data_IF_823340642491
#
_entry.id   IF_823340642491
#
_cell.length_a   1.000
_cell.length_b   1.000
_cell.length_c   1.000
_cell.angle_alpha   90.00
_cell.angle_beta   90.00
_cell.angle_gamma   90.00
#
_symmetry.space_group_name_H-M   'P 1'
#
loop_
_entity.id
_entity.type
_entity.pdbx_description
1 polymer ?
#
# COMPACT_ATOMS: atom_id res chain seq x y z
N UNK A 1 -58.62 29.44 11.06
CA UNK A 1 -57.58 28.98 11.93
C UNK A 1 -57.81 27.97 12.78
N UNK A 2 -58.60 26.98 12.78
CA UNK A 2 -58.34 25.45 13.16
C UNK A 2 -57.92 24.78 12.26
N UNK A 3 -57.92 24.55 10.85
CA UNK A 3 -57.48 24.29 9.86
C UNK A 3 -55.72 24.50 9.69
N UNK A 4 -55.47 25.58 9.78
CA UNK A 4 -53.92 26.36 9.91
C UNK A 4 -53.19 25.26 10.77
N UNK A 5 -54.06 24.83 12.06
CA UNK A 5 -53.73 24.64 13.61
C UNK A 5 -52.85 22.88 13.48
N UNK A 6 -53.73 22.41 12.27
CA UNK A 6 -53.53 20.97 12.06
C UNK A 6 -52.56 20.86 10.91
N UNK A 7 -52.13 21.81 10.22
CA UNK A 7 -51.52 21.76 9.23
C UNK A 7 -49.98 21.84 9.92
N UNK A 8 -50.00 22.67 10.72
CA UNK A 8 -48.39 22.92 11.82
C UNK A 8 -48.41 21.33 12.66
N UNK A 9 -49.68 20.95 13.34
CA UNK A 9 -49.01 19.82 13.95
C UNK A 9 -48.32 18.26 13.38
N UNK A 10 -49.29 18.29 11.86
CA UNK A 10 -48.97 17.21 11.00
C UNK A 10 -46.97 17.73 10.23
N UNK A 11 -46.89 18.82 10.12
CA UNK A 11 -44.98 18.87 9.64
C UNK A 11 -44.14 18.32 10.14
N UNK A 12 -44.28 19.22 11.94
CA UNK A 12 -43.92 18.87 12.77
C UNK A 12 -43.88 17.21 13.17
N UNK A 13 -44.80 16.50 12.99
CA UNK A 13 -44.75 15.02 13.11
C UNK A 13 -43.49 13.74 11.68
N UNK A 14 -43.69 14.67 10.56
CA UNK A 14 -43.28 14.14 9.39
C UNK A 14 -41.40 14.07 9.72
N UNK A 15 -41.09 15.26 10.80
CA UNK A 15 -39.88 15.50 10.54
C UNK A 15 -38.84 14.36 11.87
N UNK A 16 -39.58 13.47 12.27
CA UNK A 16 -38.85 12.96 13.00
C UNK A 16 -39.07 11.28 12.53
N UNK A 17 -39.04 10.98 11.37
CA UNK A 17 -38.78 10.11 10.89
C UNK A 17 -37.42 9.84 10.10
N UNK A 18 -36.63 10.96 10.25
CA UNK A 18 -35.26 10.73 9.46
C UNK A 18 -33.96 10.22 10.19
N UNK A 19 -34.38 10.04 11.59
CA UNK A 19 -32.85 8.78 13.11
C UNK A 19 -33.06 7.70 12.36
N UNK A 20 -32.57 7.64 11.24
CA UNK A 20 -32.24 5.67 10.88
C UNK A 20 -31.10 5.15 9.84
N UNK A 21 -30.03 6.33 10.00
CA UNK A 21 -28.64 5.83 9.60
C UNK A 21 -27.62 5.94 10.60
N UNK A 22 -27.85 4.84 11.49
CA UNK A 22 -26.94 5.07 12.13
C UNK A 22 -25.84 3.97 11.51
N UNK A 23 -24.74 4.34 10.83
CA UNK A 23 -23.76 3.44 10.59
C UNK A 23 -22.96 2.85 12.12
N UNK A 24 -22.93 3.95 13.23
CA UNK A 24 -22.10 3.46 14.64
C UNK A 24 -21.64 2.20 14.45
N UNK A 25 -22.66 1.26 14.52
CA UNK A 25 -22.56 -0.36 14.74
C UNK A 25 -21.59 -1.20 13.44
N UNK A 26 -21.53 -0.58 12.37
CA UNK A 26 -20.29 -0.90 11.33
C UNK A 26 -19.12 -0.67 11.69
N UNK A 27 -18.04 -1.59 12.13
CA UNK A 27 -16.61 -1.78 11.75
C UNK A 27 -16.27 -0.98 10.50
N UNK A 28 -15.08 -0.07 11.54
CA UNK A 28 -14.80 0.87 10.17
C UNK A 28 -14.45 1.03 8.83
N UNK A 29 -14.21 -0.72 8.16
CA UNK A 29 -14.71 -0.87 6.77
C UNK A 29 -16.13 -1.46 6.42
N UNK A 30 -16.80 -1.33 5.81
CA UNK A 30 -17.60 -2.20 5.35
C UNK A 30 -17.22 -3.63 4.59
N UNK A 31 -16.02 -3.67 3.75
CA UNK A 31 -15.52 -4.31 3.16
C UNK A 31 -14.18 -5.52 4.08
N UNK A 32 -13.88 -6.48 3.94
CA UNK A 32 -12.21 -6.85 4.07
C UNK A 32 -11.61 -6.75 3.45
N UNK A 33 -11.06 -5.53 3.67
CA UNK A 33 -9.52 -5.02 2.67
C UNK A 33 -8.41 -5.35 3.50
N UNK A 34 -7.51 -5.88 3.11
CA UNK A 34 -5.95 -5.84 3.34
C UNK A 34 -5.63 -4.31 3.62
N UNK A 35 -4.91 -3.74 4.43
CA UNK A 35 -4.23 -2.65 4.10
C UNK A 35 -2.48 -3.20 4.43
N UNK A 36 -2.20 -2.42 3.30
CA UNK A 36 -0.52 -2.83 3.13
C UNK A 36 0.61 -1.70 3.01
N UNK A 37 0.94 -1.44 4.22
CA UNK A 37 2.18 -0.64 4.51
C UNK A 37 3.62 -0.46 3.65
N UNK A 38 4.46 0.24 3.27
CA UNK A 38 5.85 0.31 2.87
C UNK A 38 6.82 0.69 3.16
N UNK A 39 8.04 -0.67 3.03
CA UNK A 39 8.61 -0.67 3.57
C UNK A 39 10.45 -0.33 3.05
N UNK A 40 10.99 -0.04 3.67
CA UNK A 40 12.53 -0.43 3.56
C UNK A 40 12.84 -1.44 3.91
N UNK A 41 13.45 -2.60 2.62
CA UNK A 41 14.10 -3.83 3.13
C UNK A 41 15.24 -3.99 3.90
N UNK A 42 16.37 -2.80 3.44
CA UNK A 42 17.66 -2.78 4.29
C UNK A 42 17.59 -2.46 5.77
N UNK A 43 16.38 -1.36 6.00
CA UNK A 43 16.35 -1.04 6.95
C UNK A 43 15.26 -1.05 8.03
N UNK A 44 13.96 -1.91 7.51
CA UNK A 44 12.54 -2.13 7.99
C UNK A 44 12.07 -0.87 8.14
N UNK A 45 12.35 0.26 8.18
CA UNK A 45 11.49 1.18 8.40
C UNK A 45 10.59 1.30 7.42
N UNK A 46 9.54 2.33 7.76
CA UNK A 46 8.13 2.84 6.63
C UNK A 46 8.45 4.07 5.78
N UNK A 47 8.55 3.78 4.89
CA UNK A 47 8.98 4.50 3.37
C UNK A 47 7.81 4.96 2.95
N UNK A 48 7.81 6.30 2.27
CA UNK A 48 6.75 7.19 1.27
C UNK A 48 7.55 6.78 -0.02
N UNK A 49 6.82 6.26 -1.29
CA UNK A 49 7.75 6.18 -2.59
C UNK A 49 6.29 6.81 -3.43
N UNK A 50 6.87 7.58 -4.23
CA UNK A 50 6.42 8.34 -5.44
C UNK A 50 6.43 7.25 -7.01
N UNK A 51 5.67 8.06 -7.57
CA UNK A 51 5.43 7.48 -8.91
C UNK A 51 5.41 5.97 -9.03
N UNK A 52 4.97 5.41 -8.30
CA UNK A 52 4.18 3.85 -8.49
C UNK A 52 2.94 3.67 -8.91
N UNK A 53 2.34 2.92 -9.65
CA UNK A 53 1.06 2.60 -9.95
C UNK A 53 1.02 1.35 -9.85
N UNK A 54 -0.09 0.74 -9.11
CA UNK A 54 -0.62 -0.01 -8.46
C UNK A 54 -2.40 -0.57 -8.59
N UNK A 55 -2.00 -1.89 -9.25
CA UNK A 55 -3.71 -1.91 -9.78
C UNK A 55 -3.68 -3.55 -9.96
N UNK A 56 -5.06 -4.06 -9.74
CA UNK A 56 -5.53 -5.23 -9.86
C UNK A 56 -5.83 -5.68 -11.23
N UNK A 57 -4.81 -6.97 -11.41
CA UNK A 57 -5.14 -7.88 -12.59
C UNK A 57 -6.01 -8.40 -13.07
N UNK A 58 -6.62 -8.26 -13.91
CA UNK A 58 -8.33 -7.89 -14.18
C UNK A 58 -9.68 -8.13 -13.18
N UNK A 59 -9.01 -6.91 -12.82
CA UNK A 59 -10.06 -6.04 -12.12
C UNK A 59 -11.15 -5.07 -12.97
N UNK A 60 -12.26 -5.46 -13.02
CA UNK A 60 -13.07 -4.52 -13.11
C UNK A 60 -12.93 -3.19 -13.28
N UNK A 61 -13.11 -2.48 -14.80
CA UNK A 61 -13.24 -1.16 -14.42
C UNK A 61 -11.98 -0.47 -14.16
N UNK A 62 -10.42 -0.69 -14.51
CA UNK A 62 -9.46 -0.08 -14.36
C UNK A 62 -8.95 0.50 -13.03
N UNK A 63 -8.63 -0.44 -12.25
CA UNK A 63 -8.91 -0.43 -10.84
C UNK A 63 -7.18 -0.21 -10.35
N UNK A 64 -6.61 1.55 -10.54
CA UNK A 64 -5.69 2.52 -10.48
C UNK A 64 -5.60 2.47 -8.78
N UNK A 65 -5.12 1.39 -7.71
CA UNK A 65 -5.60 1.88 -6.64
C UNK A 65 -4.00 2.76 -5.68
N UNK A 66 -2.68 2.56 -6.83
CA UNK A 66 -2.09 4.13 -6.24
C UNK A 66 -1.92 4.70 -7.82
N UNK A 67 -1.64 6.16 -7.99
CA UNK A 67 -1.55 6.75 -8.90
C UNK A 67 -0.26 7.32 -9.25
N UNK A 68 0.47 7.65 -10.55
CA UNK A 68 1.73 7.52 -10.72
C UNK A 68 2.01 8.76 -10.23
N UNK A 69 1.01 10.25 -9.96
CA UNK A 69 1.22 11.48 -9.14
C UNK A 69 1.46 11.11 -7.68
N UNK A 70 0.65 10.39 -7.07
CA UNK A 70 0.64 10.04 -5.73
C UNK A 70 2.24 9.24 -5.33
N UNK A 71 2.29 10.11 -3.71
CA UNK A 71 3.02 9.64 -3.02
C UNK A 71 2.57 9.02 -1.41
N UNK A 72 2.76 7.24 -1.67
CA UNK A 72 2.21 6.57 -1.19
C UNK A 72 2.63 5.80 0.20
N UNK A 73 2.93 5.98 1.13
CA UNK A 73 3.18 5.01 2.10
C UNK A 73 2.46 3.75 2.30
N UNK A 74 1.68 3.61 2.11
CA UNK A 74 0.80 2.49 2.26
C UNK A 74 -0.10 2.65 0.97
N UNK A 75 -1.18 1.01 1.05
CA UNK A 75 -2.24 0.67 0.09
C UNK A 75 -3.24 -0.17 0.49
N UNK A 76 -4.58 0.15 0.14
CA UNK A 76 -5.54 -1.07 0.28
C UNK A 76 -5.55 -2.13 -1.13
N UNK A 77 -5.66 -3.54 -0.37
CA UNK A 77 -5.56 -4.42 -1.50
C UNK A 77 -6.68 -5.08 -2.23
N UNK A 78 -7.84 -4.80 -2.48
CA UNK A 78 -9.07 -5.40 -2.49
C UNK A 78 -9.09 -7.13 -2.96
N UNK A 79 -9.36 -8.10 -2.34
CA UNK A 79 -9.36 -9.41 -2.65
C UNK A 79 -10.70 -9.46 -2.96
N UNK A 80 -11.29 -11.07 -4.13
CA UNK A 80 -12.33 -10.64 -4.95
C UNK A 80 -12.64 -11.95 -3.87
N UNK A 81 -14.03 -11.84 -3.43
CA UNK A 81 -14.87 -12.71 -2.92
C UNK A 81 -15.18 -14.07 -4.27
N UNK A 82 -15.28 -14.29 -5.01
CA UNK A 82 -15.57 -15.18 -6.05
C UNK A 82 -14.42 -15.46 -6.61
N UNK A 83 -13.13 -15.18 -5.93
CA UNK A 83 -11.55 -15.77 -6.57
C UNK A 83 -10.94 -16.69 -5.52
N UNK A 84 -9.98 -17.72 -5.69
CA UNK A 84 -9.30 -18.15 -4.94
C UNK A 84 -8.37 -17.27 -4.87
N UNK A 85 -7.74 -16.37 -5.62
CA UNK A 85 -6.48 -15.74 -5.73
C UNK A 85 -6.94 -14.35 -6.13
N UNK A 86 -5.76 -13.33 -5.86
CA UNK A 86 -5.92 -11.99 -6.55
C UNK A 86 -4.81 -11.40 -6.65
N UNK A 87 -4.57 -11.01 -8.00
CA UNK A 87 -2.76 -10.47 -8.25
C UNK A 87 -3.01 -9.10 -8.82
N UNK A 88 -2.05 -8.50 -8.04
CA UNK A 88 -1.69 -6.83 -8.10
C UNK A 88 -0.49 -6.97 -8.80
N UNK A 89 -0.25 -5.77 -9.62
CA UNK A 89 0.83 -5.17 -10.58
C UNK A 89 1.60 -3.81 -10.04
N UNK A 90 2.80 -3.71 -9.27
CA UNK A 90 3.08 -2.61 -8.97
C UNK A 90 4.33 -2.26 -9.92
N UNK A 91 3.76 -1.25 -11.21
CA UNK A 91 4.33 -0.35 -12.47
C UNK A 91 5.52 0.97 -11.34
N UNK A 92 6.69 0.66 -12.02
CA UNK A 92 7.73 1.44 -11.38
C UNK A 92 7.62 3.01 -12.76
N UNK A 93 7.01 3.87 -12.15
CA UNK A 93 6.55 5.07 -13.30
C UNK A 93 7.89 5.86 -13.76
N UNK A 94 8.89 5.98 -12.73
CA UNK A 94 9.92 6.99 -12.81
C UNK A 94 10.86 6.80 -14.10
N UNK A 95 11.10 8.10 -14.64
CA UNK A 95 11.31 7.89 -16.46
C UNK A 95 11.98 6.82 -16.39
N UNK A 96 13.38 6.39 -15.55
CA UNK A 96 14.52 5.30 -15.87
C UNK A 96 13.79 3.90 -15.91
N UNK A 97 12.80 3.85 -14.82
CA UNK A 97 12.21 2.20 -15.30
C UNK A 97 10.68 1.94 -16.27
N UNK A 98 10.40 3.28 -16.40
CA UNK A 98 9.13 3.16 -17.21
C UNK A 98 9.17 3.09 -18.70
N UNK A 99 10.85 3.25 -19.28
CA UNK A 99 11.12 3.03 -20.07
C UNK A 99 11.16 1.54 -20.62
N UNK A 100 11.53 0.63 -19.59
CA UNK A 100 12.42 -0.90 -19.71
C UNK A 100 10.71 -1.77 -18.93
N UNK A 101 9.81 -1.09 -18.31
CA UNK A 101 8.61 -1.47 -18.17
C UNK A 101 8.48 -2.08 -16.88
N UNK A 102 9.53 -1.82 -16.06
CA UNK A 102 9.50 -2.40 -14.87
C UNK A 102 8.47 -2.43 -14.34
N UNK A 103 7.97 -4.09 -13.61
CA UNK A 103 6.78 -3.94 -12.65
C UNK A 103 7.62 -5.33 -12.18
N UNK A 104 6.89 -4.98 -10.84
CA UNK A 104 6.34 -6.89 -9.96
C UNK A 104 4.97 -7.04 -9.86
N UNK A 105 4.94 -8.47 -9.62
CA UNK A 105 3.50 -8.81 -9.15
C UNK A 105 3.32 -9.79 -8.14
N UNK A 106 2.41 -9.20 -7.48
CA UNK A 106 2.05 -10.00 -5.72
C UNK A 106 0.63 -10.94 -5.87
N UNK A 107 0.61 -12.01 -5.70
CA UNK A 107 -0.70 -12.63 -5.98
C UNK A 107 -0.96 -13.55 -4.59
N UNK A 108 -2.15 -13.19 -4.34
CA UNK A 108 -2.57 -13.73 -2.68
C UNK A 108 -3.63 -14.78 -3.42
N UNK A 109 -3.27 -15.82 -2.35
CA UNK A 109 -4.44 -17.08 -2.27
C UNK A 109 -4.84 -17.33 -0.97
N UNK A 110 -6.25 -17.11 -0.76
CA UNK A 110 -6.82 -16.99 -0.07
C UNK A 110 -8.26 -17.53 -0.18
N UNK A 111 -8.74 -18.08 1.06
CA UNK A 111 -10.40 -18.69 1.24
C UNK A 111 -11.24 -17.51 1.67
N UNK A 112 -12.49 -17.76 1.00
CA UNK A 112 -13.09 -16.43 0.99
C UNK A 112 -14.68 -17.25 1.88
N UNK A 113 -14.45 -16.65 3.05
CA UNK A 113 -15.50 -16.94 4.24
C UNK A 113 -16.37 -15.77 4.57
N UNK A 114 -18.14 -16.65 4.38
CA UNK A 114 -18.94 -15.36 4.93
C UNK A 114 -19.17 -14.98 6.17
N UNK A 115 -19.28 -14.35 6.44
CA UNK A 115 -19.48 -13.74 8.23
C UNK A 115 -20.82 -12.41 8.51
N UNK A 116 -21.30 -12.85 8.60
CA UNK A 116 -22.34 -12.00 9.21
C UNK A 116 -21.82 -10.96 10.34
N UNK A 117 -21.99 -9.76 10.33
CA UNK A 117 -21.51 -8.86 10.60
C UNK A 117 -22.71 -8.55 12.31
N UNK A 118 -23.63 -8.00 11.61
CA UNK A 118 -25.23 -7.38 12.29
C UNK A 118 -25.97 -7.44 11.62
N UNK A 119 -27.20 -7.35 12.33
CA UNK A 119 -28.38 -6.83 11.22
C UNK A 119 -28.38 -5.57 10.46
N UNK A 120 -27.54 -4.78 11.25
CA UNK A 120 -27.48 -3.01 10.54
C UNK A 120 -26.27 -3.26 9.15
N UNK A 121 -25.14 -3.82 9.47
CA UNK A 121 -23.84 -4.50 8.44
C UNK A 121 -24.04 -5.16 7.60
N UNK A 122 -24.83 -6.24 8.03
CA UNK A 122 -25.38 -7.41 6.66
C UNK A 122 -24.49 -8.53 6.70
N UNK A 123 -24.31 -8.82 5.61
CA UNK A 123 -22.84 -10.05 5.55
C UNK A 123 -21.87 -9.54 4.56
N UNK A 124 -20.59 -9.77 5.21
CA UNK A 124 -19.75 -9.48 4.34
C UNK A 124 -18.08 -11.14 4.07
N UNK A 125 -17.93 -10.56 3.69
CA UNK A 125 -16.49 -11.65 3.64
C UNK A 125 -15.32 -11.68 4.69
N UNK A 126 -14.81 -12.65 5.35
CA UNK A 126 -13.46 -12.56 5.65
C UNK A 126 -12.20 -13.50 4.98
N UNK A 127 -11.81 -12.81 4.59
CA UNK A 127 -10.52 -14.04 4.13
C UNK A 127 -9.32 -13.89 4.87
N UNK A 128 -9.16 -16.00 4.30
CA UNK A 128 -7.74 -16.15 5.17
C UNK A 128 -6.62 -16.62 4.37
N UNK A 129 -5.62 -15.69 4.12
CA UNK A 129 -4.19 -15.63 3.50
C UNK A 129 -3.64 -17.44 3.57
N UNK A 130 -3.60 -17.68 2.58
CA UNK A 130 -3.24 -19.46 2.51
C UNK A 130 -1.42 -19.28 2.01
N UNK A 131 -1.53 -18.31 1.05
CA UNK A 131 -0.41 -17.83 0.41
C UNK A 131 0.33 -16.73 -0.15
N UNK A 132 0.92 -16.55 0.08
CA UNK A 132 1.44 -15.36 -1.16
C UNK A 132 2.58 -15.85 -1.93
N UNK A 133 2.53 -14.88 -3.24
CA UNK A 133 3.33 -15.13 -4.05
C UNK A 133 3.71 -14.05 -4.91
N UNK A 134 5.39 -14.00 -5.33
CA UNK A 134 5.20 -12.30 -6.02
C UNK A 134 6.62 -12.16 -6.60
N UNK A 135 6.62 -11.75 -7.58
CA UNK A 135 8.09 -11.59 -8.12
C UNK A 135 9.47 -10.44 -7.52
N UNK A 136 10.89 -10.37 -7.84
CA UNK A 136 11.47 -9.57 -7.19
C UNK A 136 12.71 -8.76 -7.47
N UNK A 137 11.65 -7.56 -8.87
CA UNK A 137 12.29 -6.86 -9.47
C UNK A 137 12.91 -5.54 -8.47
N UNK A 138 11.66 -5.02 -7.81
CA UNK A 138 12.23 -3.97 -7.29
C UNK A 138 11.49 -4.32 -5.31
N UNK A 139 10.58 -5.04 -5.41
CA UNK A 139 9.92 -5.60 -4.33
C UNK A 139 10.73 -6.84 -3.81
N UNK A 140 11.32 -6.79 -2.68
CA UNK A 140 11.92 -7.71 -2.02
C UNK A 140 11.19 -8.70 -1.67
N UNK A 141 10.61 -8.69 -0.46
CA UNK A 141 10.02 -9.69 -0.10
C UNK A 141 8.44 -8.86 0.46
N UNK A 142 7.38 -9.67 0.75
CA UNK A 142 6.09 -9.79 1.33
C UNK A 142 5.73 -9.90 2.56
N UNK A 143 5.74 -9.21 3.48
CA UNK A 143 5.25 -9.69 5.24
C UNK A 143 3.66 -9.73 4.95
N UNK A 144 3.40 -11.02 6.50
CA UNK A 144 1.79 -11.50 6.56
C UNK A 144 2.26 -11.16 8.11
N UNK A 145 1.39 -10.00 8.31
CA UNK A 145 1.25 -9.74 10.23
C UNK A 145 0.60 -10.67 10.30
N UNK A 146 -0.82 -10.75 9.54
CA UNK A 146 -1.81 -11.98 10.06
C UNK A 146 -2.80 -12.22 8.26
N UNK A 147 -2.62 -13.88 8.65
CA UNK A 147 -3.37 -14.74 7.61
C UNK A 147 -4.88 -13.82 7.56
N UNK A 148 -6.02 -13.62 9.05
CA UNK A 148 -6.86 -13.52 8.92
C UNK A 148 -7.14 -11.88 8.56
N UNK A 149 -8.17 -11.35 7.08
CA UNK A 149 -8.56 -10.37 6.85
C UNK A 149 -9.69 -10.12 7.17
N UNK A 150 -10.28 -8.94 7.87
CA UNK A 150 -11.42 -8.49 8.54
C UNK A 150 -11.45 -7.22 7.92
N UNK A 151 -13.13 -6.87 8.77
CA UNK A 151 -13.22 -5.91 8.10
C UNK A 151 -12.79 -4.92 9.74
N UNK A 152 -11.74 -5.15 10.55
CA UNK A 152 -11.09 -4.24 11.09
C UNK A 152 -10.22 -3.65 10.50
N UNK A 153 -9.90 -2.47 10.48
CA UNK A 153 -9.36 -1.28 9.80
C UNK A 153 -7.56 -1.36 10.68
N UNK A 154 -6.91 -2.41 10.02
CA UNK A 154 -5.38 -2.47 10.07
C UNK A 154 -4.41 -3.04 9.66
N UNK A 155 -3.01 -2.51 9.47
CA UNK A 155 -2.07 -3.30 8.45
C UNK A 155 -1.72 -4.57 8.65
N UNK A 156 -1.91 -5.29 7.72
CA UNK A 156 -1.82 -7.10 7.91
C UNK A 156 -0.80 -7.05 6.67
N UNK A 157 0.23 -6.36 5.72
CA UNK A 157 0.84 -6.74 4.91
C UNK A 157 1.76 -5.53 4.98
N UNK A 158 3.20 -6.27 4.58
CA UNK A 158 3.66 -5.14 4.36
C UNK A 158 4.42 -5.41 3.20
N UNK A 159 4.92 -4.44 2.68
CA UNK A 159 5.77 -4.42 1.35
C UNK A 159 7.40 -3.99 1.18
N UNK A 160 8.18 -4.55 1.44
CA UNK A 160 9.63 -4.69 1.77
C UNK A 160 10.13 -4.18 0.15
N UNK A 161 10.45 -3.04 0.14
CA UNK A 161 11.16 -2.54 -1.22
C UNK A 161 12.53 -2.01 -1.08
N UNK A 162 13.49 -2.41 -2.27
CA UNK A 162 14.84 -2.54 -2.11
C UNK A 162 15.20 -1.08 -2.57
N UNK A 163 16.11 -0.29 -1.32
CA UNK A 163 16.44 0.98 -1.29
C UNK A 163 17.52 1.20 -1.30
N UNK A 164 18.02 2.51 -2.16
CA UNK A 164 19.55 2.89 -1.76
C UNK A 164 19.46 3.38 -0.86
N UNK A 165 19.91 3.61 0.40
CA UNK A 165 20.17 4.62 1.09
C UNK A 165 20.58 6.03 0.79
N UNK A 166 20.28 7.05 1.03
CA UNK A 166 20.49 8.34 0.46
C UNK A 166 21.65 8.49 -0.09
N UNK A 167 22.69 8.80 -0.45
CA UNK A 167 24.33 9.60 -0.52
C UNK A 167 24.03 10.79 1.00
N UNK A 168 24.65 10.29 1.98
CA UNK A 168 25.03 11.39 2.92
C UNK A 168 25.37 12.27 1.89
N UNK A 169 25.28 13.71 2.56
CA UNK A 169 25.19 14.78 1.91
C UNK A 169 27.04 14.99 1.67
N UNK A 170 27.99 14.95 0.68
CA UNK A 170 29.16 14.84 0.65
C UNK A 170 29.50 16.78 1.44
N UNK A 171 29.99 17.00 2.38
CA UNK A 171 30.12 17.69 3.24
C UNK A 171 31.23 18.14 2.01
N UNK A 172 31.37 19.20 1.42
CA UNK A 172 32.10 20.35 1.07
C UNK A 172 33.23 19.79 1.03
N UNK A 173 34.52 19.46 0.21
CA UNK A 173 36.07 19.39 1.00
C UNK A 173 36.18 20.90 1.56
N UNK A 174 36.75 20.58 2.96
CA UNK A 174 38.00 21.88 3.22
C UNK A 174 38.72 21.70 2.17
N UNK A 175 39.18 23.43 1.79
CA UNK A 175 40.22 23.35 0.66
C UNK A 175 41.75 22.74 1.19
N UNK A 176 41.87 21.59 0.85
CA UNK A 176 43.36 21.36 1.07
C UNK A 176 43.98 22.42 0.16
N UNK A 177 45.27 22.94 1.05
CA UNK A 177 46.50 24.19 0.52
C UNK A 177 47.51 23.27 -0.41
N UNK A 178 47.72 23.82 -1.42
CA UNK A 178 48.26 23.01 -2.52
C UNK A 178 49.85 22.83 -2.43
N UNK A 179 50.10 21.21 -2.54
CA UNK A 179 51.36 20.86 -2.30
C UNK A 179 51.64 20.27 -3.54
N UNK A 180 52.71 20.67 -4.43
CA UNK A 180 52.61 20.35 -6.14
C UNK A 180 53.56 19.03 -5.36
N UNK A 181 53.40 18.00 -7.03
CA UNK A 181 53.65 17.55 -8.24
C UNK A 181 53.56 16.02 -8.62
N UNK A 182 52.78 16.00 -10.49
CA UNK A 182 53.37 14.91 -11.08
C UNK A 182 53.24 13.66 -10.74
N UNK A 183 52.35 12.79 -11.48
CA UNK A 183 52.27 12.47 -12.93
C UNK A 183 50.89 12.04 -13.41
N UNK A 184 50.88 11.32 -14.48
CA UNK A 184 49.47 10.91 -15.01
C UNK A 184 49.03 9.34 -15.01
N UNK A 185 47.84 9.06 -14.42
CA UNK A 185 47.43 7.60 -14.69
C UNK A 185 46.25 7.18 -15.60
N UNK A 186 45.70 6.64 -16.59
CA UNK A 186 44.96 6.11 -17.08
C UNK A 186 43.31 6.56 -16.86
N UNK A 187 42.83 6.60 -18.22
CA UNK A 187 41.40 6.85 -17.40
C UNK A 187 40.58 5.38 -17.52
N UNK A 188 40.66 4.98 -16.42
CA UNK A 188 39.52 3.57 -16.15
C UNK A 188 38.40 4.44 -16.69
N UNK A 189 37.55 3.73 -16.91
CA UNK A 189 36.07 3.52 -17.41
C UNK A 189 35.08 3.12 -16.61
N UNK A 190 34.65 4.32 -15.50
CA UNK A 190 33.64 4.63 -14.72
C UNK A 190 32.56 4.29 -15.40
N UNK A 191 31.97 2.60 -15.23
CA UNK A 191 30.75 1.81 -15.88
C UNK A 191 30.05 2.53 -14.47
N UNK A 192 29.53 3.38 -14.73
CA UNK A 192 28.01 3.93 -13.43
C UNK A 192 27.01 3.03 -13.36
N UNK A 193 27.25 2.67 -12.29
CA UNK A 193 26.00 1.38 -11.96
C UNK A 193 25.47 1.83 -10.69
N UNK A 194 25.31 3.19 -10.46
CA UNK A 194 24.21 4.03 -9.69
C UNK A 194 23.39 4.78 -9.76
N UNK A 195 21.97 3.44 -9.84
CA UNK A 195 20.84 4.22 -9.94
C UNK A 195 20.34 3.84 -9.61
N UNK A 196 19.54 4.68 -8.59
CA UNK A 196 19.06 4.54 -7.09
C UNK A 196 18.09 5.44 -6.97
N UNK A 197 16.61 4.96 -6.04
CA UNK A 197 15.71 5.73 -5.62
C UNK A 197 15.98 6.51 -4.52
N UNK A 198 15.00 8.23 -5.08
CA UNK A 198 15.07 8.82 -3.74
C UNK A 198 13.34 8.27 -2.77
N UNK A 199 13.82 7.38 -1.56
CA UNK A 199 12.84 6.87 -0.92
C UNK A 199 12.81 8.34 0.46
N UNK A 200 11.30 8.68 0.77
CA UNK A 200 11.44 9.30 2.03
C UNK A 200 11.47 8.40 3.15
N UNK A 201 11.79 8.63 4.35
CA UNK A 201 11.69 7.78 5.45
C UNK A 201 10.45 8.13 5.94
N UNK A 202 9.04 7.86 5.89
CA UNK A 202 7.72 8.37 6.99
C UNK A 202 7.79 7.37 7.83
N UNK A 203 7.74 8.42 9.03
CA UNK A 203 7.36 7.93 10.93
C UNK A 203 6.47 7.07 10.96
N UNK A 204 6.00 5.84 10.19
CA UNK A 204 5.10 4.57 10.90
C UNK A 204 6.04 3.80 11.75
N UNK A 205 4.96 3.30 12.45
CA UNK A 205 5.65 2.02 14.56
C UNK A 205 5.64 0.71 13.85
N UNK A 206 6.80 -0.01 14.44
CA UNK A 206 6.72 -1.48 13.89
C UNK A 206 6.16 -2.27 14.57
N UNK A 207 5.34 -3.37 13.50
CA UNK A 207 4.62 -4.50 13.73
C UNK A 207 5.92 -5.15 13.73
N UNK A 208 5.84 -6.18 14.60
CA UNK A 208 7.06 -7.28 14.16
C UNK A 208 5.95 -8.33 12.65
N UNK A 209 6.45 -8.18 11.62
CA UNK A 209 5.28 -9.22 10.57
C UNK A 209 6.21 -10.73 10.47
N UNK A 210 5.40 -11.53 10.55
CA UNK A 210 6.01 -12.83 10.38
C UNK A 210 5.93 -13.50 9.47
N UNK A 211 7.83 -13.16 8.78
CA UNK A 211 7.54 -14.09 7.47
C UNK A 211 7.18 -15.59 7.18
N UNK A 212 5.99 -15.69 6.28
CA UNK A 212 5.92 -16.68 5.93
C UNK A 212 6.46 -17.90 5.07
N UNK A 213 7.11 -18.37 5.65
CA UNK A 213 8.22 -19.01 5.43
C UNK A 213 8.04 -19.41 3.64
N UNK A 214 9.38 -19.18 2.90
CA UNK A 214 9.80 -19.87 1.87
C UNK A 214 10.02 -21.81 2.05
N UNK A 215 8.61 -22.48 2.19
CA UNK A 215 9.00 -23.30 0.89
C UNK A 215 9.74 -24.00 -0.14
N UNK A 216 10.30 -24.65 0.02
CA UNK A 216 11.43 -24.88 -1.50
C UNK A 216 10.56 -25.90 -2.56
#
# INVERSE_FOLDING_TARGET
MKSLFYISVATLLTASLLTGCNTTGCTENQNSVPLAGFYSYSSGYAVAIDSLAISGEGAPNDSLLVGPSERASQVYLPLRATETSTTFVIKYMQKSLAQYGVEDRITFYYEAHPWFASEECGAMYHYRITRVSHTTQLLDSVGVADSLITNIERETIGLYFRTSEPDEPETPDTPETPEVTEEPEEPGENVDDTFYYNISRSQAANYPLQEVARHE
#
